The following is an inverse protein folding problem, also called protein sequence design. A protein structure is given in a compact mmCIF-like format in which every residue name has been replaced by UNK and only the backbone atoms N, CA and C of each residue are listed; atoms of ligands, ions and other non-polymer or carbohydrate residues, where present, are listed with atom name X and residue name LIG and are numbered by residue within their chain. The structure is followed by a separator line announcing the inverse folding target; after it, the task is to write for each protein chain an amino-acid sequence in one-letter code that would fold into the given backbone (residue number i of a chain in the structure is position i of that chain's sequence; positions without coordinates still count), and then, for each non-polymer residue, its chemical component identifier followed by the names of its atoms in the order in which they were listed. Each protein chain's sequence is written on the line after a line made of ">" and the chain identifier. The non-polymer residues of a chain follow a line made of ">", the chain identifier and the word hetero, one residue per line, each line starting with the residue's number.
data_IF_904698186082
#
_entry.id   IF_904698186082
#
_cell.length_a   1.000
_cell.length_b   1.000
_cell.length_c   1.000
_cell.angle_alpha   90.00
_cell.angle_beta   90.00
_cell.angle_gamma   90.00
#
_symmetry.space_group_name_H-M   'P 1'
#
loop_
_entity.id
_entity.type
_entity.pdbx_description
1 polymer ?
#
# COMPACT_ATOMS: atom_id res chain seq x y z
N UNK A 1 -22.50 14.57 36.49
CA UNK A 1 -21.38 15.11 35.63
C UNK A 1 -21.38 14.82 34.57
N UNK A 2 -20.97 16.15 33.89
CA UNK A 2 -21.21 16.29 32.79
C UNK A 2 -19.93 16.67 32.22
N UNK A 3 -19.69 15.84 31.02
CA UNK A 3 -18.19 16.46 30.46
C UNK A 3 -18.14 15.46 29.25
N UNK A 4 -19.39 15.44 28.40
CA UNK A 4 -19.24 14.87 26.78
C UNK A 4 -18.89 16.28 26.17
N UNK A 5 -17.67 16.95 26.23
CA UNK A 5 -17.31 17.63 25.49
C UNK A 5 -16.33 17.18 24.56
N UNK A 6 -16.32 17.40 23.41
CA UNK A 6 -16.19 17.42 21.94
C UNK A 6 -14.79 16.77 22.47
N UNK A 7 -14.79 15.26 22.54
CA UNK A 7 -13.28 14.33 22.31
C UNK A 7 -13.09 14.36 20.14
N UNK A 8 -12.87 15.03 19.38
CA UNK A 8 -12.09 15.21 18.32
C UNK A 8 -10.72 14.34 18.65
N UNK A 9 -10.96 13.34 18.86
CA UNK A 9 -9.54 12.56 18.96
C UNK A 9 -8.95 12.29 18.35
N UNK A 10 -8.14 12.92 18.10
CA UNK A 10 -6.48 12.54 17.43
C UNK A 10 -5.79 11.74 18.47
N UNK A 11 -6.08 10.76 18.85
CA UNK A 11 -5.53 9.74 19.81
C UNK A 11 -4.78 8.94 18.86
N UNK A 12 -4.95 8.51 17.37
CA UNK A 12 -4.50 7.20 16.70
C UNK A 12 -3.29 7.45 15.76
N UNK A 13 -3.52 9.05 15.25
CA UNK A 13 -2.36 9.49 14.33
C UNK A 13 -1.28 9.45 14.98
N UNK A 14 -0.94 9.89 16.98
CA UNK A 14 -0.02 9.96 17.07
C UNK A 14 0.69 8.40 16.73
N UNK A 15 -0.44 7.16 17.80
CA UNK A 15 0.46 6.35 17.45
C UNK A 15 0.70 5.63 16.30
N UNK A 16 0.22 6.15 14.74
CA UNK A 16 0.36 6.25 13.58
C UNK A 16 1.47 6.31 13.24
N UNK A 17 2.11 7.44 14.00
CA UNK A 17 3.09 8.67 13.71
C UNK A 17 4.21 7.75 13.90
N UNK A 18 4.24 7.05 15.57
CA UNK A 18 5.23 6.69 15.90
C UNK A 18 5.55 4.93 14.88
N UNK A 19 4.62 4.30 14.84
CA UNK A 19 4.80 3.06 13.51
C UNK A 19 5.58 3.69 12.77
N UNK A 20 5.06 4.85 12.17
CA UNK A 20 5.62 4.72 10.42
C UNK A 20 7.30 5.34 10.76
N UNK A 21 7.19 6.08 11.80
CA UNK A 21 8.66 6.19 13.02
C UNK A 21 9.72 5.15 12.67
N UNK A 22 9.14 4.20 13.81
CA UNK A 22 9.89 2.88 13.46
C UNK A 22 9.77 2.18 12.29
N UNK A 23 9.63 2.11 11.55
CA UNK A 23 9.46 1.72 10.09
C UNK A 23 11.13 2.36 9.68
N UNK A 24 10.48 3.48 9.40
CA UNK A 24 11.80 4.37 8.94
C UNK A 24 12.98 4.33 9.66
N UNK A 25 13.14 3.80 11.25
CA UNK A 25 14.70 3.39 11.83
C UNK A 25 14.71 2.20 11.33
N UNK A 26 13.85 1.08 11.02
CA UNK A 26 14.45 -0.06 11.18
C UNK A 26 15.09 -0.18 9.60
N UNK A 27 14.61 0.47 8.20
CA UNK A 27 14.99 0.71 7.29
C UNK A 27 15.11 2.28 6.49
N UNK A 28 16.36 2.95 6.90
CA UNK A 28 16.08 4.05 6.85
C UNK A 28 16.74 4.11 5.46
N UNK A 29 17.12 3.49 4.47
CA UNK A 29 17.12 3.69 3.22
C UNK A 29 16.37 3.24 2.10
N UNK A 30 15.92 2.04 2.32
CA UNK A 30 15.50 1.50 1.45
C UNK A 30 13.42 2.09 1.70
N UNK A 31 13.53 2.61 3.03
CA UNK A 31 11.89 2.25 3.58
C UNK A 31 11.30 0.77 3.50
N UNK A 32 10.05 0.09 3.80
CA UNK A 32 9.49 -1.05 3.74
C UNK A 32 8.62 -1.25 2.56
N UNK A 33 8.98 -0.45 1.50
CA UNK A 33 8.05 -0.78 -0.40
C UNK A 33 6.70 0.72 0.11
N UNK A 34 6.96 0.73 -1.21
CA UNK A 34 5.53 1.97 -1.61
C UNK A 34 4.34 0.70 -1.59
N UNK A 35 3.70 2.11 -0.58
CA UNK A 35 2.02 1.31 0.03
C UNK A 35 1.70 0.53 1.12
N UNK A 36 2.90 0.03 1.52
CA UNK A 36 3.57 -0.78 2.80
C UNK A 36 2.82 -0.14 4.25
N UNK A 37 2.90 0.86 4.63
CA UNK A 37 2.15 1.36 5.97
C UNK A 37 1.18 0.24 6.16
N UNK A 38 0.06 0.14 5.95
CA UNK A 38 -1.15 -1.44 6.34
C UNK A 38 -0.15 -2.07 6.78
N UNK A 39 0.77 -3.09 6.29
CA UNK A 39 1.79 -4.14 6.60
C UNK A 39 2.23 -3.67 7.89
N UNK A 40 2.96 -2.49 8.14
CA UNK A 40 3.33 -1.70 9.61
C UNK A 40 2.26 -1.51 10.50
N UNK A 41 1.23 -1.06 10.43
CA UNK A 41 -0.23 -1.26 11.35
C UNK A 41 -0.23 -2.48 11.58
N UNK A 42 -0.47 -3.21 10.71
CA UNK A 42 -0.58 -5.04 11.42
C UNK A 42 0.16 -5.34 11.76
N UNK A 43 1.34 -4.81 12.10
CA UNK A 43 2.54 -6.01 13.11
C UNK A 43 2.89 -4.67 14.55
N UNK A 44 2.60 -3.92 14.35
CA UNK A 44 2.29 -3.02 15.49
C UNK A 44 1.25 -2.79 16.31
N UNK A 45 -0.04 -2.64 15.57
CA UNK A 45 -1.16 -2.20 16.43
C UNK A 45 -1.60 -3.31 18.03
N UNK A 46 -2.54 -2.75 18.21
CA UNK A 46 -2.75 -3.22 19.77
C UNK A 46 -3.56 -3.56 19.63
N UNK A 47 -4.54 -3.21 18.53
CA UNK A 47 -6.19 -3.62 18.65
C UNK A 47 -6.25 -3.90 17.12
N UNK A 48 -7.08 -4.78 16.93
CA UNK A 48 -7.95 -4.47 15.61
C UNK A 48 -8.97 -4.35 15.01
N UNK A 49 -9.31 -3.37 15.90
CA UNK A 49 -10.83 -2.43 16.01
C UNK A 49 -10.34 -1.08 14.96
N UNK A 50 -9.24 -0.60 15.17
CA UNK A 50 -8.48 0.34 14.79
C UNK A 50 -7.59 0.03 13.71
N UNK A 51 -7.76 -0.34 12.18
CA UNK A 51 -6.53 -0.38 11.36
C UNK A 51 -6.99 1.00 10.68
N UNK A 52 -5.65 1.32 9.66
CA UNK A 52 -5.48 1.69 8.73
C UNK A 52 -4.91 1.65 7.68
N UNK A 53 -5.17 2.14 6.54
CA UNK A 53 -4.01 2.12 5.39
C UNK A 53 -2.96 3.55 5.45
N UNK A 54 -3.11 4.59 5.48
CA UNK A 54 -2.06 5.61 6.05
C UNK A 54 -1.85 6.13 7.44
N UNK A 55 -0.70 6.85 7.78
CA UNK A 55 -1.05 7.53 8.73
C UNK A 55 -1.32 9.01 8.59
N UNK A 56 -1.86 9.22 8.12
CA UNK A 56 -2.50 10.90 8.09
C UNK A 56 -1.21 11.84 8.04
N UNK A 57 0.04 11.47 7.15
CA UNK A 57 1.17 12.19 7.48
C UNK A 57 2.31 11.54 6.02
N UNK A 58 1.68 12.51 4.99
CA UNK A 58 1.99 12.03 3.79
C UNK A 58 3.90 12.18 3.65
N UNK A 59 4.56 13.01 4.44
CA UNK A 59 6.00 12.86 4.62
C UNK A 59 6.60 12.04 4.80
N UNK A 60 5.86 11.82 6.54
CA UNK A 60 6.27 10.64 7.08
C UNK A 60 6.25 9.15 6.62
N UNK A 61 5.06 8.96 6.16
CA UNK A 61 4.69 8.06 5.26
C UNK A 61 5.60 7.72 4.09
N UNK A 62 6.10 9.17 3.33
CA UNK A 62 7.59 8.75 2.50
C UNK A 62 8.65 8.63 3.26
N UNK A 63 8.75 8.75 4.23
CA UNK A 63 9.74 8.63 4.73
C UNK A 63 9.97 7.06 5.54
N UNK A 64 8.80 6.33 5.90
CA UNK A 64 9.27 4.86 5.85
C UNK A 64 8.90 4.20 5.16
N UNK A 65 8.09 4.40 3.81
CA UNK A 65 8.05 3.30 3.02
C UNK A 65 9.12 3.38 1.70
N UNK A 66 9.47 5.20 1.78
CA UNK A 66 10.58 4.72 0.87
C UNK A 66 11.74 5.15 1.34
N UNK A 67 12.41 5.69 2.75
CA UNK A 67 13.38 5.87 3.05
C UNK A 67 13.90 7.05 3.05
N UNK A 68 14.92 7.57 3.35
CA UNK A 68 15.72 8.69 3.23
C UNK A 68 15.66 9.52 2.02
N UNK A 69 15.61 8.52 0.54
CA UNK A 69 15.78 8.62 -1.14
C UNK A 69 14.53 9.36 -1.51
N UNK A 70 13.22 8.84 -0.62
CA UNK A 70 11.92 8.80 -1.64
C UNK A 70 11.72 10.52 -0.75
N UNK A 71 11.78 10.63 0.55
CA UNK A 71 11.20 11.87 1.23
C UNK A 71 12.28 12.94 0.10
N UNK A 72 13.45 12.96 0.05
CA UNK A 72 14.18 14.20 -0.62
C UNK A 72 13.87 14.03 -2.28
N UNK A 73 13.12 13.06 -2.65
CA UNK A 73 13.23 13.15 -4.27
C UNK A 73 11.42 13.44 -4.32
N UNK A 74 10.60 13.54 -3.15
CA UNK A 74 9.33 14.55 -3.12
C UNK A 74 9.65 15.72 -2.86
N UNK A 75 10.66 16.20 -2.05
CA UNK A 75 11.36 17.61 -1.11
C UNK A 75 11.48 18.49 -2.45
N UNK A 76 12.81 17.34 -3.00
CA UNK A 76 12.94 18.00 -4.56
C UNK A 76 11.90 18.40 -5.60
N UNK A 77 10.98 17.67 -5.34
CA UNK A 77 9.97 17.76 -6.74
C UNK A 77 8.78 19.29 -5.91
N UNK A 78 8.50 19.12 -4.83
CA UNK A 78 7.98 20.63 -4.09
C UNK A 78 8.71 21.69 -4.44
N UNK A 79 10.33 21.68 -4.03
CA UNK A 79 10.89 22.58 -3.95
C UNK A 79 11.43 23.47 -5.65
N UNK A 80 11.59 22.37 -6.41
CA UNK A 80 11.38 22.62 -8.28
C UNK A 80 10.14 23.25 -8.81
N UNK A 81 8.89 22.41 -8.22
CA UNK A 81 7.70 23.19 -8.31
C UNK A 81 7.43 24.70 -7.97
N UNK A 82 8.47 24.83 -6.50
CA UNK A 82 8.07 26.25 -6.06
C UNK A 82 9.13 26.81 -6.53
N UNK A 83 10.49 26.52 -6.60
CA UNK A 83 11.28 27.76 -7.63
C UNK A 83 10.94 28.02 -8.94
N UNK A 84 9.81 27.55 -10.26
CA UNK A 84 9.11 27.33 -10.89
C UNK A 84 8.43 28.08 -10.66
N UNK A 85 7.58 28.19 -10.05
CA UNK A 85 5.91 29.03 -9.44
C UNK A 85 6.84 30.35 -9.38
N UNK A 86 7.62 30.60 -9.04
CA UNK A 86 8.64 31.72 -8.82
C UNK A 86 9.36 32.51 -9.98
N UNK A 87 9.70 31.64 -10.38
CA UNK A 87 10.08 31.76 -11.99
C UNK A 87 9.12 32.73 -12.94
N UNK A 88 7.88 31.83 -12.77
CA UNK A 88 6.86 31.99 -13.24
C UNK A 88 5.77 33.13 -13.01
N UNK A 89 5.98 33.52 -11.68
CA UNK A 89 5.58 35.24 -11.51
C UNK A 89 6.35 35.95 -11.37
N UNK A 90 7.42 35.90 -11.34
CA UNK A 90 8.49 37.01 -11.79
C UNK A 90 8.51 37.63 -13.14
N UNK A 91 8.18 36.83 -14.20
CA UNK A 91 7.81 37.22 -15.57
C UNK A 91 6.51 37.20 -15.95
N UNK A 92 5.15 37.12 -15.30
CA UNK A 92 4.07 37.21 -15.09
C UNK A 92 3.75 38.81 -15.22
N UNK A 93 2.70 39.01 -15.59
CA UNK A 93 2.01 40.74 -15.42
C UNK A 93 0.86 40.69 -15.63
N UNK A 94 -0.09 41.69 -14.77
CA UNK A 94 -1.25 42.13 -14.94
C UNK A 94 -2.44 41.05 -13.97
N UNK A 95 -3.39 40.26 -14.08
CA UNK A 95 -3.99 39.57 -14.03
C UNK A 95 -3.41 38.13 -13.97
N UNK A 96 -2.21 37.60 -14.67
CA UNK A 96 -1.52 36.10 -15.11
C UNK A 96 -0.39 36.28 -13.80
N UNK A 97 -0.21 37.52 -13.73
CA UNK A 97 0.46 37.41 -12.17
C UNK A 97 -0.43 37.31 -10.83
N UNK A 98 -1.16 37.54 -10.96
CA UNK A 98 -2.34 37.44 -9.40
C UNK A 98 -2.51 35.80 -9.47
N UNK A 99 -2.98 35.54 -10.68
CA UNK A 99 -3.25 33.68 -11.46
C UNK A 99 -2.09 32.80 -10.87
N UNK A 100 -0.82 32.92 -11.01
CA UNK A 100 0.41 32.19 -10.66
C UNK A 100 0.90 32.64 -9.31
N UNK A 101 0.50 33.55 -8.43
CA UNK A 101 0.50 33.75 -6.91
C UNK A 101 -0.66 32.93 -6.49
N UNK A 102 -2.18 32.70 -6.98
CA UNK A 102 -2.95 31.89 -6.32
C UNK A 102 -2.83 30.85 -6.62
N UNK A 103 -2.19 30.07 -7.78
CA UNK A 103 -1.93 28.81 -7.74
C UNK A 103 -0.79 28.52 -6.82
N UNK A 104 0.18 29.57 -6.34
CA UNK A 104 1.39 29.13 -5.59
C UNK A 104 1.20 29.64 -4.53
N UNK A 105 -0.02 29.59 -3.76
CA UNK A 105 -0.69 29.64 -2.46
C UNK A 105 -1.06 28.53 -2.11
N UNK A 106 -1.77 28.45 -3.17
CA UNK A 106 -2.62 26.92 -3.31
C UNK A 106 -1.77 25.69 -3.13
N UNK A 107 -0.64 25.43 -4.16
CA UNK A 107 0.39 24.56 -3.70
C UNK A 107 1.31 24.56 -2.57
N UNK A 108 1.68 25.39 -1.89
CA UNK A 108 2.18 25.97 -0.79
C UNK A 108 0.86 25.47 0.60
N UNK A 109 -0.27 25.92 0.50
CA UNK A 109 -1.63 25.14 1.43
C UNK A 109 -1.63 23.69 1.26
N UNK A 110 -1.35 23.38 -0.16
CA UNK A 110 -1.88 22.03 -0.40
C UNK A 110 -0.41 21.14 0.65
N UNK A 111 0.76 21.12 0.45
CA UNK A 111 1.89 21.01 0.99
C UNK A 111 2.08 20.80 2.41
N UNK A 112 1.57 22.22 2.78
CA UNK A 112 1.15 21.95 4.13
C UNK A 112 0.47 21.41 4.87
N UNK A 113 -0.78 21.15 4.17
CA UNK A 113 -1.83 20.12 4.41
C UNK A 113 -1.56 18.85 4.69
N UNK A 114 -0.64 18.10 3.68
CA UNK A 114 -0.68 17.24 3.71
C UNK A 114 0.65 16.26 4.67
N UNK A 115 1.14 17.62 5.37
CA UNK A 115 2.07 17.33 6.89
C UNK A 115 0.83 16.65 8.15
N UNK A 116 -0.30 16.80 7.97
CA UNK A 116 -1.22 16.42 8.68
C UNK A 116 -2.40 15.69 8.28
N UNK A 117 -2.28 15.26 7.31
CA UNK A 117 -3.27 14.57 6.33
C UNK A 117 -2.82 13.83 4.76
N UNK A 118 -3.83 12.56 4.65
CA UNK A 118 -3.31 12.04 3.20
C UNK A 118 -3.70 12.30 2.16
N UNK A 119 -3.55 13.48 1.66
CA UNK A 119 -4.21 14.21 -0.10
C UNK A 119 -3.43 13.77 -0.68
N UNK A 120 -2.55 13.28 -0.55
CA UNK A 120 -1.64 12.22 -1.62
C UNK A 120 -2.34 11.26 -2.15
N UNK A 121 -2.71 10.54 -1.60
CA UNK A 121 -3.19 8.96 -1.60
C UNK A 121 -5.02 9.30 -3.00
N UNK A 122 -4.69 10.00 -2.85
CA UNK A 122 -6.62 10.88 -3.66
C UNK A 122 -5.96 11.62 -4.70
N UNK A 123 -6.44 11.36 -5.73
CA UNK A 123 -6.45 11.92 -6.53
C UNK A 123 -7.48 13.71 -7.05
N UNK A 124 -8.03 13.39 -6.59
CA UNK A 124 -9.23 14.76 -6.44
C UNK A 124 -8.60 15.95 -5.51
N UNK A 125 -8.28 16.11 -4.54
CA UNK A 125 -7.38 17.07 -4.08
C UNK A 125 -5.99 17.30 -5.07
N UNK A 126 -5.35 16.35 -5.63
CA UNK A 126 -4.16 16.29 -5.85
C UNK A 126 -3.78 16.67 -7.84
N UNK A 127 -4.92 16.14 -8.34
CA UNK A 127 -4.86 15.73 -9.66
C UNK A 127 -5.06 17.40 -10.48
N UNK A 128 -5.90 18.12 -9.78
CA UNK A 128 -6.47 19.36 -10.54
C UNK A 128 -5.21 20.03 -10.23
N UNK A 129 -4.71 20.39 -8.86
CA UNK A 129 -3.61 20.96 -8.68
C UNK A 129 -2.36 20.76 -9.48
N UNK A 130 -2.27 19.64 -9.68
CA UNK A 130 -0.88 19.48 -10.25
C UNK A 130 -0.69 19.15 -11.61
N UNK A 131 -1.92 19.26 -12.40
CA UNK A 131 -2.21 19.34 -13.59
C UNK A 131 -2.03 21.20 -14.17
N UNK A 132 -2.52 21.86 -13.38
CA UNK A 132 -2.37 23.38 -13.45
C UNK A 132 -1.20 23.66 -13.21
N UNK A 133 -0.60 23.21 -12.16
CA UNK A 133 1.14 23.62 -11.95
C UNK A 133 2.02 22.90 -13.27
N UNK A 134 1.96 22.04 -13.43
CA UNK A 134 2.00 21.04 -15.19
C UNK A 134 2.25 22.12 -15.89
N UNK A 135 0.82 22.52 -16.11
CA UNK A 135 0.49 23.47 -17.21
C UNK A 135 0.88 24.89 -17.52
N UNK A 136 1.15 25.67 -15.96
CA UNK A 136 1.85 26.95 -16.03
C UNK A 136 3.55 26.47 -15.94
N UNK A 137 4.13 25.42 -15.57
CA UNK A 137 5.58 25.41 -15.64
C UNK A 137 6.32 24.96 -17.29
N UNK A 138 5.30 23.76 -17.92
CA UNK A 138 5.47 23.83 -19.30
C UNK A 138 5.15 24.61 -20.03
N UNK A 139 4.71 26.17 -20.12
CA UNK A 139 4.43 27.51 -20.87
C UNK A 139 6.02 26.94 -21.53
N UNK A 140 6.46 26.99 -22.47
CA UNK A 140 7.87 27.45 -23.64
C UNK A 140 7.55 28.89 -23.62
N UNK A 141 8.14 29.35 -24.14
CA UNK A 141 8.32 31.25 -24.68
C UNK A 141 7.76 30.66 -26.05
N UNK A 142 6.65 31.21 -26.31
CA UNK A 142 6.13 31.59 -27.81
C UNK A 142 6.73 32.43 -28.42
N UNK A 143 7.55 33.62 -27.61
CA UNK A 143 8.22 34.52 -28.39
C UNK A 143 9.81 34.22 -28.55
N UNK A 144 10.69 34.47 -29.27
CA UNK A 144 12.27 34.18 -29.78
C UNK A 144 12.66 33.49 -30.02
N UNK A 145 12.36 32.39 -30.90
CA UNK A 145 13.84 32.29 -31.88
C UNK A 145 13.21 31.14 -32.79
N UNK A 146 13.42 31.83 -34.32
CA UNK A 146 13.14 30.86 -35.36
C UNK A 146 14.31 29.45 -35.24
N UNK A 147 14.49 28.79 -35.50
CA UNK A 147 15.13 27.50 -35.62
C UNK A 147 14.10 26.63 -35.25
N UNK A 148 13.90 25.66 -36.15
CA UNK A 148 13.11 24.23 -35.52
C UNK A 148 14.10 23.13 -35.16
N UNK A 149 13.19 22.72 -33.78
CA UNK A 149 14.10 21.72 -33.44
C UNK A 149 13.48 20.37 -33.71
N UNK A 150 15.11 19.21 -34.37
CA UNK A 150 14.57 17.56 -35.25
C UNK A 150 14.13 16.85 -34.03
N UNK A 151 13.61 17.18 -32.27
CA UNK A 151 13.42 16.17 -31.25
C UNK A 151 12.01 16.35 -31.09
N UNK A 152 11.23 17.13 -31.50
CA UNK A 152 9.92 17.41 -31.10
C UNK A 152 9.37 15.57 -30.84
N UNK A 153 9.06 14.76 -32.04
CA UNK A 153 8.48 13.30 -31.92
C UNK A 153 8.56 12.35 -30.74
N UNK A 154 10.56 12.38 -31.02
CA UNK A 154 10.80 11.24 -29.49
C UNK A 154 9.96 11.89 -28.29
N UNK A 155 9.96 13.34 -28.00
CA UNK A 155 9.61 13.81 -26.67
C UNK A 155 8.60 13.45 -26.65
N UNK A 156 7.45 13.50 -27.61
CA UNK A 156 5.83 13.98 -28.00
C UNK A 156 5.71 11.96 -27.68
N UNK A 157 6.65 11.49 -28.12
CA UNK A 157 6.29 9.61 -28.08
C UNK A 157 6.69 9.63 -26.63
N UNK A 158 7.78 9.36 -25.63
CA UNK A 158 8.08 9.61 -24.63
C UNK A 158 6.83 10.01 -23.35
N UNK A 159 6.16 11.24 -23.82
CA UNK A 159 5.24 11.64 -23.30
C UNK A 159 4.27 10.94 -22.98
N UNK A 160 3.56 10.47 -24.55
CA UNK A 160 2.56 9.62 -24.22
C UNK A 160 2.86 8.37 -23.98
N UNK A 161 4.05 7.62 -24.15
CA UNK A 161 4.19 6.53 -23.27
C UNK A 161 4.02 7.07 -21.98
N UNK A 162 4.72 7.47 -21.24
CA UNK A 162 4.53 8.14 -19.73
C UNK A 162 3.03 8.22 -19.36
N UNK A 163 2.56 9.01 -19.82
CA UNK A 163 0.97 9.31 -19.91
C UNK A 163 0.23 7.29 -20.04
N UNK A 164 0.53 6.91 -20.77
CA UNK A 164 -0.30 5.73 -21.00
C UNK A 164 0.08 4.61 -20.10
N UNK A 165 1.74 4.75 -19.70
CA UNK A 165 1.63 3.66 -18.71
C UNK A 165 1.55 4.39 -17.52
N UNK A 166 1.16 5.69 -16.85
CA UNK A 166 0.10 6.10 -15.73
C UNK A 166 -1.18 5.78 -15.54
N UNK A 167 -1.57 6.03 -16.77
CA UNK A 167 -3.04 5.41 -16.61
C UNK A 167 -3.07 3.98 -16.73
N UNK A 168 -2.45 3.00 -17.15
CA UNK A 168 -2.26 1.57 -17.24
C UNK A 168 -2.04 1.01 -15.63
N UNK A 169 -1.19 1.89 -15.34
CA UNK A 169 -0.75 1.83 -13.59
C UNK A 169 -2.18 1.78 -12.41
N UNK A 170 -2.58 2.76 -13.24
CA UNK A 170 -3.94 3.26 -12.04
C UNK A 170 -5.28 2.14 -12.49
N UNK A 171 -5.39 1.80 -14.03
CA UNK A 171 -6.62 0.85 -13.89
C UNK A 171 -6.24 -0.51 -14.11
N UNK A 172 -4.75 -0.88 -13.98
CA UNK A 172 -4.29 -2.33 -13.64
C UNK A 172 -4.70 -3.49 -12.33
N UNK A 173 -4.93 -2.56 -11.27
CA UNK A 173 -5.75 -3.32 -10.45
C UNK A 173 -6.67 -3.26 -10.03
N UNK A 174 -7.17 -2.43 -10.60
CA UNK A 174 -9.27 -2.40 -11.25
C UNK A 174 -9.81 -3.18 -12.04
N UNK A 175 -8.62 -3.84 -12.94
CA UNK A 175 -9.09 -4.44 -14.14
C UNK A 175 -9.00 -5.98 -13.26
N UNK A 176 -7.71 -6.06 -12.70
CA UNK A 176 -7.10 -6.97 -12.10
C UNK A 176 -8.70 -7.66 -11.32
N UNK A 177 -8.75 -6.73 -10.14
CA UNK A 177 -9.95 -6.72 -9.16
C UNK A 177 -11.34 -7.27 -9.78
N UNK A 178 -11.75 -6.63 -10.94
CA UNK A 178 -13.19 -7.11 -11.68
C UNK A 178 -12.66 -8.24 -12.26
N UNK A 179 -11.74 -9.09 -12.93
CA UNK A 179 -11.45 -10.02 -13.68
C UNK A 179 -11.88 -11.04 -12.54
N UNK A 180 -10.40 -11.03 -11.33
CA UNK A 180 -10.53 -11.54 -10.39
C UNK A 180 -12.43 -12.51 -9.65
N UNK A 181 -13.08 -11.02 -9.75
CA UNK A 181 -14.47 -11.04 -8.81
C UNK A 181 -15.55 -12.08 -10.08
N UNK A 182 -15.15 -12.58 -11.00
CA UNK A 182 -15.89 -13.30 -12.27
C UNK A 182 -15.03 -14.93 -12.46
N UNK A 183 -14.07 -14.80 -11.65
CA UNK A 183 -12.90 -15.72 -11.95
C UNK A 183 -13.30 -16.90 -11.87
N UNK A 184 -13.69 -18.06 -13.04
CA UNK A 184 -14.17 -19.65 -11.94
C UNK A 184 -13.13 -20.35 -12.69
N UNK A 185 -12.61 -20.12 -14.05
CA UNK A 185 -11.26 -21.33 -14.89
C UNK A 185 -10.33 -20.61 -14.57
N UNK A 186 -9.24 -21.17 -14.75
CA UNK A 186 -7.59 -21.08 -14.72
C UNK A 186 -7.04 -19.94 -15.74
N UNK A 187 -8.18 -20.09 -16.92
CA UNK A 187 -7.77 -18.89 -17.52
C UNK A 187 -8.35 -17.97 -17.08
N UNK A 188 -9.41 -17.45 -16.15
CA UNK A 188 -9.96 -16.37 -15.80
C UNK A 188 -8.69 -15.48 -14.60
N UNK A 189 -8.07 -16.52 -14.02
CA UNK A 189 -7.07 -16.50 -13.14
C UNK A 189 -5.99 -16.08 -13.72
N UNK A 190 -5.33 -16.50 -14.64
CA UNK A 190 -4.08 -16.39 -14.89
C UNK A 190 -4.30 -14.78 -16.03
N UNK A 191 -5.50 -14.36 -16.38
CA UNK A 191 -6.26 -13.06 -16.74
C UNK A 191 -6.31 -12.01 -15.67
N UNK A 192 -6.33 -12.48 -14.22
CA UNK A 192 -6.65 -11.34 -13.57
C UNK A 192 -5.35 -11.10 -13.06
N UNK A 193 -4.06 -12.04 -12.98
CA UNK A 193 -3.12 -12.20 -12.57
C UNK A 193 -2.04 -11.44 -14.08
N UNK A 194 -2.72 -11.03 -15.07
CA UNK A 194 -2.01 -10.75 -15.89
C UNK A 194 -1.94 -8.89 -16.01
N UNK A 195 -3.10 -8.46 -15.61
CA UNK A 195 -3.08 -6.98 -15.39
C UNK A 195 -2.72 -6.75 -14.15
N UNK A 196 -2.67 -7.34 -12.98
CA UNK A 196 -2.17 -6.96 -11.55
C UNK A 196 -0.59 -8.57 -11.11
N UNK A 197 0.09 -8.83 -11.41
CA UNK A 197 1.07 -9.49 -11.47
C UNK A 197 1.88 -9.25 -9.79
N UNK A 198 1.42 -8.10 -9.92
CA UNK A 198 1.86 -8.42 -8.01
C UNK A 198 0.87 -8.03 -7.14
N UNK A 199 -0.60 -8.91 -7.29
CA UNK A 199 -1.66 -8.59 -6.33
C UNK A 199 -1.31 -10.40 -5.40
N UNK A 200 -1.11 -10.18 -4.51
CA UNK A 200 -1.04 -11.17 -3.37
C UNK A 200 -2.74 -11.96 -3.68
N UNK A 201 -3.93 -10.96 -2.86
CA UNK A 201 -5.08 -11.35 -3.35
C UNK A 201 -5.18 -12.04 -4.83
N UNK A 202 -5.02 -11.96 -6.14
CA UNK A 202 -5.01 -12.52 -6.61
C UNK A 202 -4.33 -14.23 -6.65
N UNK A 203 -3.03 -14.06 -6.27
CA UNK A 203 -2.59 -15.53 -6.03
C UNK A 203 -3.52 -16.11 -5.02
N UNK A 204 -3.63 -15.78 -4.04
CA UNK A 204 -4.50 -16.23 -2.98
C UNK A 204 -5.81 -16.82 -3.30
N UNK A 205 -6.50 -16.29 -3.83
CA UNK A 205 -7.85 -16.55 -4.32
C UNK A 205 -7.57 -17.97 -5.59
N UNK A 206 -6.19 -17.59 -6.27
CA UNK A 206 -6.56 -18.51 -7.47
C UNK A 206 -5.79 -20.30 -6.73
N UNK A 207 -5.01 -19.98 -5.55
CA UNK A 207 -4.17 -20.72 -4.99
C UNK A 207 -5.59 -21.92 -4.47
N UNK A 208 -6.76 -21.09 -3.28
CA UNK A 208 -7.99 -21.33 -2.93
C UNK A 208 -8.46 -22.16 -3.95
N UNK A 209 -9.07 -21.55 -5.01
CA UNK A 209 -9.50 -22.21 -6.19
C UNK A 209 -9.06 -23.63 -7.00
N UNK A 210 -8.10 -23.45 -6.94
CA UNK A 210 -6.93 -24.75 -7.57
C UNK A 210 -6.91 -26.17 -6.51
N UNK A 211 -7.11 -25.77 -4.79
CA UNK A 211 -7.53 -26.43 -3.71
C UNK A 211 -8.55 -27.16 -3.87
N UNK A 212 -9.81 -26.07 -3.77
CA UNK A 212 -10.76 -27.01 -4.34
C UNK A 212 -11.44 -27.80 -5.40
N UNK A 213 -10.66 -27.84 -6.67
CA UNK A 213 -10.43 -28.23 -7.53
C UNK A 213 -9.53 -29.95 -7.64
N UNK A 214 -9.02 -29.93 -6.50
CA UNK A 214 -8.18 -30.73 -6.25
C UNK A 214 -6.74 -31.32 -6.46
N UNK A 215 -6.54 -29.69 -7.07
CA UNK A 215 -4.56 -29.78 -7.35
C UNK A 215 -4.02 -29.05 -6.74
N UNK A 216 -3.87 -29.80 -5.60
CA UNK A 216 -3.13 -29.31 -4.40
C UNK A 216 -1.58 -28.46 -4.56
N UNK A 217 -1.06 -29.90 -5.86
CA UNK A 217 0.44 -29.26 -6.15
C UNK A 217 0.71 -27.85 -6.84
N UNK A 218 -0.52 -27.35 -7.47
CA UNK A 218 -1.02 -25.79 -7.90
C UNK A 218 -0.93 -25.09 -6.99
N UNK A 219 -1.65 -25.18 -6.26
CA UNK A 219 -2.51 -24.79 -5.06
C UNK A 219 -1.14 -24.21 -4.35
N UNK A 220 -0.49 -25.29 -3.69
CA UNK A 220 0.87 -25.34 -2.87
C UNK A 220 1.50 -23.67 -3.44
N UNK A 221 2.30 -24.11 -4.58
CA UNK A 221 3.02 -23.66 -5.46
C UNK A 221 2.24 -21.53 -5.47
N UNK A 222 1.05 -21.57 -5.90
CA UNK A 222 0.44 -20.01 -5.55
C UNK A 222 0.50 -19.44 -4.47
N UNK A 223 0.02 -20.12 -3.44
CA UNK A 223 0.32 -19.64 -1.97
C UNK A 223 1.86 -19.49 -1.73
N UNK A 224 2.90 -20.25 -1.79
CA UNK A 224 4.33 -20.18 -1.85
C UNK A 224 4.56 -18.94 -2.63
N UNK A 225 3.96 -18.75 -3.96
CA UNK A 225 4.70 -17.19 -4.45
C UNK A 225 3.71 -15.97 -3.89
N UNK A 226 2.71 -15.96 -3.52
CA UNK A 226 1.85 -15.06 -2.72
C UNK A 226 2.98 -14.77 -1.36
N UNK A 227 3.17 -15.54 -0.33
CA UNK A 227 4.16 -15.22 0.14
C UNK A 227 5.69 -14.70 0.23
N UNK A 228 5.69 -15.04 -1.22
CA UNK A 228 7.98 -14.41 -1.84
C UNK A 228 7.34 -13.64 -1.98
N UNK A 229 6.28 -12.98 -2.56
CA UNK A 229 5.73 -11.53 -3.28
C UNK A 229 5.51 -10.34 -2.22
N UNK A 230 4.84 -10.85 -1.22
CA UNK A 230 4.73 -9.92 0.05
C UNK A 230 5.26 -10.82 1.28
N UNK A 231 6.60 -10.69 1.58
CA UNK A 231 6.99 -11.60 2.59
C UNK A 231 6.31 -11.53 4.63
N UNK A 232 6.32 -10.07 4.41
CA UNK A 232 5.95 -9.44 5.71
C UNK A 232 4.18 -9.11 5.57
N UNK A 233 3.87 -9.51 4.36
CA UNK A 233 2.26 -9.98 4.82
C UNK A 233 1.70 -11.37 5.16
N UNK A 234 1.09 -10.80 7.10
CA UNK A 234 1.20 -12.19 7.75
C UNK A 234 -0.44 -12.86 7.22
N UNK A 235 -1.47 -12.13 6.08
CA UNK A 235 -2.52 -12.90 5.41
C UNK A 235 -2.14 -13.90 4.43
N UNK A 236 -0.74 -13.72 4.36
CA UNK A 236 -0.09 -14.41 2.83
C UNK A 236 -0.10 -16.03 3.67
N UNK A 237 0.51 -15.77 4.73
CA UNK A 237 1.51 -16.89 5.59
C UNK A 237 -0.04 -17.51 6.23
N UNK A 238 -0.77 -16.76 6.92
CA UNK A 238 -1.92 -17.56 7.03
C UNK A 238 -2.95 -18.17 5.84
N UNK A 239 -3.06 -18.02 5.25
CA UNK A 239 -3.66 -18.71 3.67
C UNK A 239 -2.89 -19.98 3.58
N UNK A 240 -1.17 -19.67 3.36
CA UNK A 240 -0.72 -21.33 3.25
C UNK A 240 -0.20 -22.19 5.01
N UNK A 241 -0.66 -21.54 5.32
CA UNK A 241 -0.80 -22.04 6.98
C UNK A 241 -1.75 -23.23 7.14
N UNK A 242 -3.10 -22.77 7.19
CA UNK A 242 -4.58 -23.07 6.73
C UNK A 242 -3.98 -24.06 5.77
N UNK A 243 -3.91 -24.09 4.39
CA UNK A 243 -3.82 -24.98 3.63
C UNK A 243 -2.78 -25.86 4.23
N UNK A 244 -1.59 -26.00 4.83
CA UNK A 244 -0.97 -27.21 5.43
C UNK A 244 -1.60 -28.09 6.19
N UNK A 245 -2.37 -27.31 7.27
CA UNK A 245 -3.37 -27.52 8.25
C UNK A 245 -4.43 -28.18 7.61
N UNK A 246 -5.29 -28.14 6.80
CA UNK A 246 -6.63 -28.68 6.16
C UNK A 246 -5.75 -30.29 5.51
N UNK A 247 -4.48 -30.17 5.30
CA UNK A 247 -4.01 -31.40 4.88
C UNK A 247 -2.95 -32.27 5.57
N UNK A 248 -3.44 -31.97 6.69
CA UNK A 248 -2.67 -32.82 7.99
C UNK A 248 -1.00 -32.29 7.88
N UNK A 249 -0.54 -31.62 7.22
CA UNK A 249 1.15 -30.90 7.69
C UNK A 249 1.25 -30.08 8.63
N UNK A 250 0.32 -30.68 10.19
CA UNK A 250 1.13 -29.67 11.38
C UNK A 250 2.13 -29.06 11.66
N UNK A 251 3.57 -29.80 10.66
CA UNK A 251 4.62 -29.22 11.36
C UNK A 251 4.50 -27.56 10.27
N UNK A 252 4.82 -28.01 8.94
CA UNK A 252 4.67 -26.61 8.06
C UNK A 252 3.47 -25.68 8.68
N UNK A 253 2.27 -26.12 9.37
CA UNK A 253 1.37 -25.11 9.82
C UNK A 253 1.37 -24.50 10.35
N UNK A 254 2.22 -24.73 11.48
CA UNK A 254 2.54 -24.15 12.85
C UNK A 254 3.92 -23.32 12.48
N UNK A 255 4.88 -23.79 11.12
CA UNK A 255 5.99 -22.45 11.22
C UNK A 255 5.07 -21.37 10.55
N UNK A 256 4.15 -21.55 9.40
CA UNK A 256 3.18 -20.71 8.63
C UNK A 256 2.52 -19.86 9.14
N UNK A 257 1.51 -20.17 10.75
CA UNK A 257 0.86 -19.65 11.03
C UNK A 257 1.53 -18.91 12.32
N UNK A 258 2.65 -19.42 12.73
CA UNK A 258 3.64 -18.89 13.52
C UNK A 258 4.05 -17.54 13.00
N UNK A 259 4.32 -17.78 11.53
CA UNK A 259 5.27 -16.16 10.83
C UNK A 259 4.01 -15.59 10.28
N UNK A 260 2.72 -15.91 10.66
CA UNK A 260 1.60 -14.91 9.95
C UNK A 260 0.83 -14.28 11.64
N UNK A 261 1.09 -14.61 12.80
CA UNK A 261 1.26 -14.01 14.05
C UNK A 261 2.31 -12.96 14.00
N UNK A 262 3.36 -13.35 13.46
CA UNK A 262 4.56 -12.58 14.04
C UNK A 262 4.13 -10.96 13.35
N UNK A 263 3.66 -11.36 11.90
CA UNK A 263 3.46 -9.69 11.16
C UNK A 263 1.99 -9.77 11.39
N UNK A 264 1.23 -10.20 12.21
CA UNK A 264 -0.32 -9.66 12.59
C UNK A 264 -0.72 -10.52 13.44
N UNK A 265 0.19 -10.40 14.74
CA UNK A 265 -0.14 -10.49 16.08
C UNK A 265 -1.85 -10.41 16.60
N UNK A 266 -2.67 -9.20 15.59
CA UNK A 266 -4.41 -9.41 16.09
C UNK A 266 -4.98 -9.83 14.98
N UNK A 267 -4.20 -10.60 13.73
CA UNK A 267 -5.06 -11.08 12.82
C UNK A 267 -5.69 -12.34 12.84
N UNK A 268 -5.86 -13.00 12.07
CA UNK A 268 -6.51 -14.74 12.30
C UNK A 268 -5.47 -15.67 12.79
N UNK A 269 -4.33 -15.86 12.69
CA UNK A 269 -3.49 -16.64 13.65
C UNK A 269 -3.32 -15.74 14.95
N UNK A 270 -3.53 -14.69 15.63
CA UNK A 270 -4.09 -14.37 16.78
C UNK A 270 -5.03 -14.97 17.45
N UNK A 271 -6.11 -15.48 16.68
CA UNK A 271 -7.44 -15.48 17.77
C UNK A 271 -7.03 -16.62 18.82
N UNK A 272 -7.75 -16.34 19.99
CA UNK A 272 -7.07 -17.53 20.88
C UNK A 272 -7.96 -18.87 20.79
N UNK A 273 -7.72 -20.11 20.54
CA UNK A 273 -7.92 -21.29 20.16
C UNK A 273 -8.06 -21.25 18.81
N UNK A 274 -7.54 -20.60 17.95
CA UNK A 274 -7.66 -20.58 16.52
C UNK A 274 -6.45 -21.47 15.69
N UNK A 275 -6.58 -21.38 14.55
CA UNK A 275 -5.22 -22.25 13.78
C UNK A 275 -4.13 -22.32 14.43
N UNK A 276 -3.40 -21.45 14.81
CA UNK A 276 -2.06 -21.11 15.18
C UNK A 276 -2.07 -22.08 16.90
N UNK A 277 -3.03 -21.75 17.16
CA UNK A 277 -3.04 -22.92 18.47
C UNK A 277 -3.35 -24.37 18.37
N UNK A 278 -4.14 -24.88 17.29
CA UNK A 278 -4.42 -25.94 16.96
C UNK A 278 -3.03 -26.90 16.38
N UNK A 279 -2.73 -26.43 15.53
CA UNK A 279 -1.59 -26.48 15.10
C UNK A 279 0.16 -26.78 15.97
N UNK A 280 -0.14 -25.91 17.04
CA UNK A 280 0.85 -25.89 17.87
C UNK A 280 0.39 -27.46 19.21
N UNK A 281 -0.83 -27.10 18.94
CA UNK A 281 -1.17 -28.63 19.95
C UNK A 281 -0.85 -30.07 19.22
N UNK A 282 -1.13 -29.84 18.22
CA UNK A 282 -0.63 -31.17 17.25
C UNK A 282 1.06 -31.74 16.98
N UNK A 283 1.73 -30.31 16.76
CA UNK A 283 3.08 -30.60 16.70
C UNK A 283 3.56 -30.65 18.37
N UNK A 284 3.09 -29.93 19.09
CA UNK A 284 4.11 -29.83 21.03
C UNK A 284 3.38 -30.84 21.78
N UNK A 285 1.59 -31.01 21.49
CA UNK A 285 0.62 -32.04 22.28
C UNK A 285 0.50 -31.05 23.47
N UNK A 286 0.80 -29.77 23.28
CA UNK A 286 0.11 -29.15 24.45
C UNK A 286 -0.81 -27.62 23.81
N UNK A 287 -1.68 -27.26 24.49
CA UNK A 287 -2.77 -26.03 24.56
C UNK A 287 -1.99 -24.92 25.02
N UNK A 288 -1.78 -23.91 24.62
CA UNK A 288 -1.44 -22.67 25.45
C UNK A 288 -2.60 -22.08 26.44
N UNK A 289 -2.04 -21.12 27.26
CA UNK A 289 -2.86 -20.86 27.97
C UNK A 289 -4.24 -19.93 27.45
N UNK A 290 -3.71 -19.47 26.54
CA UNK A 290 -4.75 -18.99 25.88
C UNK A 290 -6.15 -19.81 25.26
N UNK A 291 -5.93 -21.52 25.31
CA UNK A 291 -7.27 -22.08 25.10
C UNK A 291 -6.91 -22.72 26.12
N UNK A 292 -8.54 -22.71 26.80
CA UNK A 292 -8.69 -23.02 28.19
C UNK A 292 -9.54 -24.58 27.69
N UNK A 293 -9.36 -25.49 28.83
CA UNK A 293 -10.19 -26.83 28.54
C UNK A 293 -11.76 -26.67 27.62
N UNK A 294 -12.49 -25.74 27.93
CA UNK A 294 -13.73 -25.28 27.53
C UNK A 294 -13.80 -24.77 25.59
N UNK A 295 -13.37 -24.41 25.19
CA UNK A 295 -12.69 -23.58 24.49
C UNK A 295 -11.45 -24.78 23.28
N UNK A 296 -11.58 -25.27 23.77
CA UNK A 296 -10.33 -26.86 22.89
C UNK A 296 -11.55 -27.39 21.98
N UNK A 297 -11.09 -27.55 20.32
CA UNK A 297 -11.63 -28.64 19.61
C UNK A 297 -11.88 -29.45 20.03
N UNK A 298 -13.03 -30.41 19.79
CA UNK A 298 -13.06 -31.76 20.45
C UNK A 298 -11.87 -32.46 19.33
N UNK A 299 -11.11 -33.51 20.32
CA UNK A 299 -10.12 -34.21 19.47
C UNK A 299 -10.38 -34.84 18.22
N UNK A 300 -9.83 -34.77 17.10
CA UNK A 300 -10.39 -35.18 15.96
C UNK A 300 -10.07 -36.80 15.89
N UNK A 301 -10.91 -37.65 15.58
CA UNK A 301 -10.49 -38.94 15.69
C UNK A 301 -10.03 -39.55 14.90
#
# INVERSE_FOLDING_TARGET
>A
GSSHALSLNSSNRWRWWQEEWQAFTEQPLSGTGADTFQLTDFRLRQSSLVTTAEPHNTPLQLLGELGIVGLLLYLGAAAAAGAGIVAARRRASGSERAAVTALGLGLAAFLVHTVVDMDWSFVAPSGPLLLVAGLVLGRERTAEQGARPPRRPLVAVAAVLVAAGGVYSLAAPWLARRALARATTPADFRRAHSYDPLSTEVLSDWAAAEEARGNLGQALKLYRDATALEPENGSTWFDLGTFYAAHGDWERAYEALSTAWRYDPQGPAGVPCGPLDQARHAVLGTWPASCPRGSRPAASP
#
